data_IF_366045231608
#
_entry.id   IF_366045231608
#
_cell.length_a   1.000
_cell.length_b   1.000
_cell.length_c   1.000
_cell.angle_alpha   90.00
_cell.angle_beta   90.00
_cell.angle_gamma   90.00
#
_symmetry.space_group_name_H-M   'P 1'
#
loop_
_entity.id
_entity.type
_entity.pdbx_description
1 polymer ?
#
# COMPACT_ATOMS: atom_id res chain seq x y z
N UNK A 1 25.19 47.38 -28.21
CA UNK A 1 24.31 46.01 -28.32
C UNK A 1 25.08 44.73 -28.27
N UNK A 2 24.62 44.22 -27.43
CA UNK A 2 25.43 42.86 -26.96
C UNK A 2 26.42 42.74 -25.56
N UNK A 3 25.82 43.17 -24.89
CA UNK A 3 25.93 42.99 -23.10
C UNK A 3 24.49 42.57 -22.84
N UNK A 4 23.66 42.07 -22.79
CA UNK A 4 22.59 41.66 -22.21
C UNK A 4 22.03 40.13 -22.31
N UNK A 5 22.52 39.53 -22.38
CA UNK A 5 22.15 38.06 -22.04
C UNK A 5 23.05 37.11 -21.13
N UNK A 6 23.03 37.38 -20.03
CA UNK A 6 23.47 36.59 -19.20
C UNK A 6 22.85 36.68 -17.51
N UNK A 7 21.41 36.55 -17.53
CA UNK A 7 20.54 36.60 -16.32
C UNK A 7 19.75 35.43 -16.56
N UNK A 8 19.40 34.49 -16.95
CA UNK A 8 18.66 32.96 -17.18
C UNK A 8 19.39 32.18 -16.68
N UNK A 9 20.03 32.31 -16.42
CA UNK A 9 21.22 31.10 -15.84
C UNK A 9 21.09 30.05 -14.32
N UNK A 10 19.77 31.18 -13.65
CA UNK A 10 20.03 31.46 -11.88
C UNK A 10 18.09 30.25 -11.66
N UNK A 11 17.42 30.43 -12.07
CA UNK A 11 16.18 29.84 -12.17
C UNK A 11 15.91 28.45 -12.24
N UNK A 12 16.83 27.33 -12.15
CA UNK A 12 16.81 25.90 -12.34
C UNK A 12 17.57 25.68 -10.56
N UNK A 13 16.75 26.37 -10.00
CA UNK A 13 17.04 25.32 -8.57
C UNK A 13 15.36 24.63 -8.18
N UNK A 14 15.83 23.26 -8.10
CA UNK A 14 15.46 22.08 -7.77
C UNK A 14 13.73 21.75 -7.04
N UNK A 15 13.42 21.17 -8.39
CA UNK A 15 12.25 20.14 -8.06
C UNK A 15 13.30 19.15 -7.81
N UNK A 16 13.89 19.15 -6.77
CA UNK A 16 14.12 17.80 -6.11
C UNK A 16 12.77 17.50 -4.99
N UNK A 17 12.12 16.60 -5.45
CA UNK A 17 11.48 16.10 -4.56
C UNK A 17 11.90 16.00 -3.15
N UNK A 18 11.16 16.99 -1.93
CA UNK A 18 11.77 17.65 -0.93
C UNK A 18 12.09 15.93 0.04
N UNK A 19 13.40 15.37 -0.12
CA UNK A 19 13.37 14.25 0.69
C UNK A 19 12.97 14.46 2.04
N UNK A 20 11.82 14.02 2.95
CA UNK A 20 12.08 14.60 4.63
C UNK A 20 12.40 13.36 5.06
N UNK A 21 13.81 12.76 5.46
CA UNK A 21 14.55 12.23 6.14
C UNK A 21 13.72 11.30 7.45
N UNK A 22 13.09 12.59 8.11
CA UNK A 22 12.73 12.18 9.49
C UNK A 22 10.72 11.47 9.39
N UNK A 23 10.63 12.15 8.57
CA UNK A 23 8.80 11.96 8.11
C UNK A 23 9.26 10.69 7.57
N UNK A 24 10.10 10.21 6.36
CA UNK A 24 9.81 8.98 5.87
C UNK A 24 10.39 7.38 6.91
N UNK A 25 11.22 8.21 8.34
CA UNK A 25 11.02 7.47 9.18
C UNK A 25 9.85 6.64 10.00
N UNK A 26 9.45 7.92 10.00
CA UNK A 26 7.85 7.94 10.69
C UNK A 26 6.98 7.30 10.24
N UNK A 27 6.71 7.37 9.00
CA UNK A 27 6.05 6.67 8.17
C UNK A 27 6.47 4.88 7.85
N UNK A 28 7.92 4.74 7.77
CA UNK A 28 8.39 3.34 7.85
C UNK A 28 7.67 2.76 9.18
N UNK A 29 8.46 3.52 10.75
CA UNK A 29 8.08 2.36 11.96
C UNK A 29 6.51 2.59 12.26
N UNK A 30 5.64 3.36 10.94
CA UNK A 30 4.20 3.14 11.03
C UNK A 30 3.55 2.10 10.62
N UNK A 31 3.92 1.86 9.42
CA UNK A 31 3.22 0.16 8.44
C UNK A 31 4.02 -0.74 9.30
N UNK A 32 5.47 -0.82 9.23
CA UNK A 32 5.92 -1.25 9.80
C UNK A 32 5.18 -2.37 11.70
N UNK A 33 4.72 -1.29 12.12
CA UNK A 33 3.66 -1.73 13.33
C UNK A 33 2.34 -1.78 12.82
N UNK A 34 1.86 -1.34 11.72
CA UNK A 34 0.84 -2.07 11.10
C UNK A 34 0.66 -3.46 10.38
N UNK A 35 2.02 -3.83 9.50
CA UNK A 35 2.23 -5.18 9.30
C UNK A 35 2.51 -6.06 10.97
N UNK A 36 2.93 -5.67 11.85
CA UNK A 36 3.32 -6.26 13.27
C UNK A 36 2.42 -6.33 13.69
N UNK A 37 1.24 -5.93 13.88
CA UNK A 37 -0.26 -6.21 14.26
C UNK A 37 -1.00 -6.79 13.90
N UNK A 38 -0.87 -7.21 12.12
CA UNK A 38 -1.25 -8.05 11.53
C UNK A 38 -1.16 -9.32 11.34
N UNK A 39 0.75 -9.41 11.73
CA UNK A 39 1.37 -10.73 12.24
C UNK A 39 0.49 -11.29 13.50
N UNK A 40 0.50 -9.93 14.29
CA UNK A 40 0.08 -10.87 16.03
C UNK A 40 -1.45 -11.23 16.10
N UNK A 41 -2.25 -10.73 14.95
CA UNK A 41 -3.83 -10.48 15.13
C UNK A 41 -4.04 -9.66 16.24
N UNK A 42 -3.48 -8.17 16.14
CA UNK A 42 -3.68 -7.48 17.08
C UNK A 42 -4.91 -6.51 16.39
N UNK A 43 -6.18 -5.97 17.01
CA UNK A 43 -7.25 -5.47 16.98
C UNK A 43 -6.66 -3.80 16.45
N UNK A 44 -5.57 -3.51 16.96
CA UNK A 44 -5.25 -2.19 16.36
C UNK A 44 -4.38 -2.01 15.23
N UNK A 45 -4.79 -2.89 14.38
CA UNK A 45 -4.20 -3.42 13.14
C UNK A 45 -5.30 -2.35 11.71
N UNK A 46 -6.72 -2.64 12.51
CA UNK A 46 -7.63 -1.87 11.64
C UNK A 46 -7.53 -0.27 12.17
N UNK A 47 -7.58 -0.03 13.62
CA UNK A 47 -7.16 1.11 13.85
C UNK A 47 -6.65 2.40 13.41
N UNK A 48 -5.76 2.11 12.58
CA UNK A 48 -4.43 2.19 11.96
C UNK A 48 -5.15 2.93 10.55
N UNK A 49 -6.19 2.22 9.96
CA UNK A 49 -7.10 2.73 9.08
C UNK A 49 -7.89 3.46 9.32
N UNK A 50 -8.10 4.42 8.20
CA UNK A 50 -9.51 5.47 8.10
C UNK A 50 -10.50 4.85 8.06
N UNK A 51 -11.53 5.62 8.63
CA UNK A 51 -12.90 4.94 8.88
C UNK A 51 -13.32 5.24 7.41
N UNK A 52 -13.36 6.05 6.81
CA UNK A 52 -13.60 6.25 4.94
C UNK A 52 -12.40 5.17 4.31
N UNK A 53 -11.42 4.66 4.98
CA UNK A 53 -10.32 3.14 4.65
C UNK A 53 -11.07 2.44 3.66
N UNK A 54 -10.06 2.36 2.10
CA UNK A 54 -10.04 1.13 1.39
C UNK A 54 -9.18 0.52 1.32
N UNK A 55 -9.24 -0.69 1.89
CA UNK A 55 -8.58 -2.05 1.81
C UNK A 55 -8.61 -3.07 0.39
N UNK A 56 -8.21 -3.36 -0.61
CA UNK A 56 -7.88 -4.06 -1.96
C UNK A 56 -6.96 -4.89 -1.54
N UNK A 57 -7.22 -6.38 -1.63
CA UNK A 57 -6.88 -7.64 -1.10
C UNK A 57 -5.87 -8.33 -2.39
N UNK A 58 -5.52 -9.35 -2.53
CA UNK A 58 -5.15 -10.26 -3.65
C UNK A 58 -6.37 -10.94 -4.79
N UNK A 59 -7.57 -10.87 -4.12
CA UNK A 59 -8.33 -11.45 -4.95
C UNK A 59 -9.83 -10.52 -5.55
N UNK A 60 -9.59 -10.48 -7.26
CA UNK A 60 -10.62 -9.43 -7.41
C UNK A 60 -11.61 -8.95 -7.11
N UNK A 61 -12.48 -9.73 -5.40
CA UNK A 61 -13.70 -9.49 -5.24
C UNK A 61 -13.22 -8.73 -4.04
N UNK A 62 -12.10 -8.61 -3.63
CA UNK A 62 -11.56 -8.23 -2.20
C UNK A 62 -11.54 -6.87 -2.38
N UNK A 63 -12.30 -6.14 -1.88
CA UNK A 63 -12.27 -4.33 -1.45
C UNK A 63 -13.46 -4.01 -0.91
N UNK A 64 -13.17 -3.32 0.13
CA UNK A 64 -13.78 -3.30 1.59
C UNK A 64 -13.41 -1.46 2.09
N UNK A 65 -14.53 -1.51 2.50
CA UNK A 65 -13.79 -0.23 3.48
C UNK A 65 -14.05 -1.17 5.03
N UNK A 66 -12.92 -0.28 5.84
CA UNK A 66 -12.20 -0.60 6.64
C UNK A 66 -13.46 -1.50 7.50
N UNK A 67 -14.80 -1.00 8.09
CA UNK A 67 -15.32 -1.86 8.78
C UNK A 67 -15.63 -3.40 8.36
N UNK A 68 -15.92 -2.79 7.37
CA UNK A 68 -16.45 -4.16 5.89
C UNK A 68 -15.25 -4.91 6.09
N UNK A 69 -14.33 -4.66 6.03
CA UNK A 69 -12.94 -5.19 6.44
C UNK A 69 -12.32 -6.67 7.14
N UNK A 70 -12.69 -5.39 8.57
CA UNK A 70 -12.45 -5.71 9.90
C UNK A 70 -13.61 -6.64 10.05
N UNK A 71 -14.90 -6.99 9.75
CA UNK A 71 -16.11 -7.97 9.86
C UNK A 71 -15.61 -9.21 9.43
N UNK A 72 -15.38 -9.05 7.74
CA UNK A 72 -14.65 -10.17 7.26
C UNK A 72 -13.04 -10.66 7.62
N UNK A 73 -12.41 -9.70 7.92
CA UNK A 73 -10.89 -10.67 9.21
C UNK A 73 -11.23 -11.37 10.18
N UNK A 74 -12.34 -11.24 10.44
CA UNK A 74 -12.73 -11.63 12.13
C UNK A 74 -12.42 -13.07 12.44
N UNK A 75 -12.78 -14.11 11.26
CA UNK A 75 -12.11 -15.43 11.90
C UNK A 75 -10.31 -15.74 11.54
N UNK A 76 -10.08 -14.12 10.92
CA UNK A 76 -8.71 -14.51 10.55
C UNK A 76 -7.77 -14.08 12.22
N UNK A 77 -8.76 -13.26 12.54
CA UNK A 77 -7.90 -12.80 13.90
C UNK A 77 -7.98 -13.38 15.48
N UNK A 78 -9.27 -14.31 15.29
CA UNK A 78 -9.40 -15.27 16.11
C UNK A 78 -7.58 -16.28 16.53
N UNK A 79 -6.88 -16.23 15.46
CA UNK A 79 -5.66 -17.19 15.58
C UNK A 79 -4.67 -16.54 15.72
N UNK A 80 -3.37 -17.07 16.33
CA UNK A 80 -2.46 -16.28 16.65
C UNK A 80 -1.37 -15.11 15.60
N UNK A 81 -1.90 -15.79 14.80
CA UNK A 81 -1.62 -14.48 13.31
C UNK A 81 -2.04 -14.28 12.32
N UNK A 82 -2.63 -13.84 11.77
CA UNK A 82 -3.43 -13.62 10.24
C UNK A 82 -2.35 -13.29 9.44
N UNK A 83 -2.15 -12.42 9.13
CA UNK A 83 -0.98 -12.05 7.46
C UNK A 83 0.06 -12.01 8.34
N UNK A 84 1.63 -12.57 7.83
CA UNK A 84 2.87 -12.07 7.76
C UNK A 84 3.81 -11.53 6.71
N UNK A 85 3.56 -10.00 6.92
CA UNK A 85 4.19 -9.31 6.15
C UNK A 85 5.89 -8.74 6.78
N UNK A 86 6.39 -9.42 6.03
CA UNK A 86 8.26 -8.59 5.65
C UNK A 86 8.76 -7.87 4.87
N UNK A 87 8.81 -6.66 5.20
CA UNK A 87 9.35 -5.77 4.02
C UNK A 87 10.22 -5.79 3.90
N UNK A 88 10.69 -6.05 2.41
CA UNK A 88 12.15 -6.24 1.68
C UNK A 88 12.48 -5.08 0.86
N UNK A 89 11.67 -3.92 0.71
CA UNK A 89 11.89 -2.96 0.28
C UNK A 89 10.69 -2.09 0.27
N UNK A 90 10.56 -0.39 1.23
CA UNK A 90 10.00 0.55 0.95
C UNK A 90 10.27 2.07 0.42
N UNK A 91 9.56 2.28 -0.43
CA UNK A 91 9.36 3.48 -1.00
C UNK A 91 8.54 4.53 -0.36
N UNK A 92 8.94 5.56 -0.18
CA UNK A 92 8.41 6.69 0.64
C UNK A 92 8.28 8.03 -0.10
N UNK A 93 6.80 8.65 -0.50
CA UNK A 93 6.40 10.08 -1.36
C UNK A 93 5.61 10.83 -0.38
N UNK A 94 5.59 12.38 -0.83
CA UNK A 94 4.60 13.17 0.01
C UNK A 94 4.50 14.30 -1.56
N UNK A 95 3.14 14.68 -0.68
CA UNK A 95 2.78 15.94 -1.18
C UNK A 95 3.53 16.99 -1.16
N UNK A 96 3.61 18.07 -1.75
CA UNK A 96 4.37 19.66 -1.00
C UNK A 96 3.89 19.79 -0.02
N UNK A 97 2.83 19.77 0.96
CA UNK A 97 2.13 20.46 1.91
C UNK A 97 2.57 19.27 3.29
N UNK A 98 2.68 18.11 2.34
CA UNK A 98 3.15 16.92 3.37
C UNK A 98 2.04 16.04 4.06
N UNK A 99 0.60 16.65 3.31
CA UNK A 99 -0.35 16.41 4.29
C UNK A 99 -1.20 15.13 3.74
N UNK A 100 -0.66 14.62 2.32
CA UNK A 100 -0.62 13.04 1.70
C UNK A 100 0.68 12.61 1.88
N UNK A 101 0.88 11.41 1.60
CA UNK A 101 1.85 10.21 1.23
C UNK A 101 1.81 9.22 1.38
N UNK A 102 2.24 8.60 0.25
CA UNK A 102 2.13 7.43 -0.52
C UNK A 102 3.19 6.37 -0.50
N UNK A 103 3.34 4.94 -0.81
CA UNK A 103 4.48 4.37 -0.66
C UNK A 103 3.62 3.32 -1.51
N UNK A 104 5.11 2.30 -1.83
CA UNK A 104 4.96 1.48 -2.88
C UNK A 104 6.13 0.03 -1.44
N UNK A 105 5.70 -0.68 -1.48
CA UNK A 105 6.65 -1.64 -0.88
C UNK A 105 6.39 -2.89 -1.59
N UNK A 106 7.51 -3.84 -1.50
CA UNK A 106 8.02 -5.32 -2.08
C UNK A 106 7.90 -6.08 -0.50
N UNK A 107 7.03 -6.90 -0.34
CA UNK A 107 6.59 -8.08 0.88
C UNK A 107 7.04 -9.23 0.71
N UNK A 108 7.76 -9.83 1.50
CA UNK A 108 7.90 -11.15 1.67
C UNK A 108 6.47 -11.51 2.66
N UNK A 109 5.56 -12.70 1.76
CA UNK A 109 4.44 -13.45 2.65
C UNK A 109 4.22 -14.68 2.34
N UNK A 110 3.39 -15.47 2.78
CA UNK A 110 2.66 -16.69 2.70
C UNK A 110 1.74 -17.26 1.38
N UNK A 111 2.21 -16.01 0.55
CA UNK A 111 2.10 -16.29 -0.91
C UNK A 111 3.06 -15.98 -1.60
N UNK A 112 4.02 -16.14 -1.06
CA UNK A 112 4.92 -15.77 -1.80
C UNK A 112 5.43 -13.58 -2.12
N UNK A 113 6.25 -12.90 -3.03
CA UNK A 113 6.47 -11.93 -2.99
C UNK A 113 4.93 -11.53 -3.46
N UNK A 114 4.69 -10.17 -2.76
CA UNK A 114 3.76 -9.75 -3.22
C UNK A 114 4.49 -8.24 -3.41
N UNK A 115 3.72 -7.26 -4.30
CA UNK A 115 3.63 -5.83 -3.89
C UNK A 115 2.92 -5.11 -3.75
N UNK A 116 2.40 -4.11 -2.77
CA UNK A 116 1.97 -3.35 -2.17
C UNK A 116 1.78 -2.10 -2.49
N UNK A 117 1.14 -0.75 -2.37
CA UNK A 117 0.85 0.43 -2.08
C UNK A 117 -0.05 0.79 -1.46
N UNK A 118 0.22 1.75 -0.57
CA UNK A 118 -0.76 2.53 0.28
C UNK A 118 -0.29 4.11 0.13
N UNK A 119 -1.76 4.44 0.50
CA UNK A 119 -1.83 6.24 0.80
C UNK A 119 -2.79 6.17 2.48
N UNK A 120 -1.64 7.37 2.91
CA UNK A 120 -1.89 7.74 3.99
C UNK A 120 -2.41 9.41 4.19
N UNK A 121 -2.77 9.60 5.01
CA UNK A 121 -3.35 11.47 5.75
C UNK A 121 -2.60 11.46 7.19
N UNK A 122 -1.99 12.50 7.45
CA UNK A 122 -2.18 13.02 8.58
C UNK A 122 -3.64 12.73 9.35
N UNK A 123 -2.84 12.75 11.21
CA UNK A 123 -4.08 12.49 11.61
C UNK A 123 -3.67 12.75 12.88
N UNK A 124 -3.74 14.47 12.99
CA UNK A 124 -2.84 14.95 14.57
C UNK A 124 -1.57 14.35 14.25
N UNK A 125 -1.10 14.18 15.11
CA UNK A 125 0.52 13.53 15.43
C UNK A 125 0.96 12.50 14.79
N UNK A 126 -0.07 11.72 14.05
CA UNK A 126 0.21 10.54 13.71
C UNK A 126 -0.29 10.26 12.24
N UNK A 127 -0.44 9.34 12.26
CA UNK A 127 -1.37 9.02 10.40
C UNK A 127 -2.26 7.96 10.36
N UNK A 128 -2.89 8.02 9.52
CA UNK A 128 -4.13 6.75 9.03
C UNK A 128 -4.16 6.41 7.61
N UNK A 129 -4.24 5.21 7.73
CA UNK A 129 -3.73 4.71 6.06
C UNK A 129 -5.67 4.63 5.20
N UNK A 130 -5.67 5.67 4.13
CA UNK A 130 -7.05 6.05 3.53
C UNK A 130 -6.84 4.88 2.25
N UNK A 131 -5.85 4.48 1.86
CA UNK A 131 -6.07 3.54 0.54
C UNK A 131 -4.85 2.05 0.49
N UNK A 132 -5.22 1.19 0.88
CA UNK A 132 -4.28 0.21 0.46
C UNK A 132 -4.43 -1.32 -0.81
N UNK A 133 -3.72 -1.56 -1.25
CA UNK A 133 -3.72 -2.52 -2.40
C UNK A 133 -2.49 -3.41 -1.79
N UNK A 134 -2.66 -5.11 -2.51
CA UNK A 134 -1.80 -5.87 -1.99
C UNK A 134 -2.08 -6.83 -2.96
N UNK A 135 -0.94 -7.19 -3.83
CA UNK A 135 -0.71 -7.90 -5.44
C UNK A 135 -0.05 -9.01 -5.23
N UNK A 136 0.19 -10.49 -6.12
CA UNK A 136 1.47 -11.04 -6.05
C UNK A 136 2.28 -10.67 -6.82
N UNK A 137 3.25 -10.25 -6.90
CA UNK A 137 4.24 -9.98 -7.79
C UNK A 137 4.74 -11.40 -8.66
N UNK A 138 3.91 -11.35 -9.79
CA UNK A 138 3.60 -12.42 -10.77
C UNK A 138 5.11 -11.71 -11.56
N UNK A 139 5.98 -12.58 -11.91
CA UNK A 139 7.42 -12.67 -12.85
C UNK A 139 6.78 -12.69 -14.22
N UNK A 140 7.24 -11.98 -14.83
CA UNK A 140 6.82 -11.73 -16.30
C UNK A 140 6.88 -13.08 -16.96
N UNK A 141 8.04 -13.80 -16.27
CA UNK A 141 8.12 -15.19 -17.13
C UNK A 141 7.46 -16.20 -17.34
N UNK A 142 6.77 -16.45 -16.10
CA UNK A 142 5.35 -17.10 -15.97
C UNK A 142 4.30 -16.26 -16.23
N UNK A 143 4.08 -15.31 -16.39
CA UNK A 143 2.77 -14.15 -17.20
C UNK A 143 1.95 -15.61 -17.68
N UNK A 144 2.24 -15.38 -18.93
CA UNK A 144 1.18 -16.70 -19.61
C UNK A 144 1.01 -17.60 -18.83
N UNK A 145 1.20 -18.22 -18.31
CA UNK A 145 0.86 -19.49 -17.36
C UNK A 145 -0.25 -19.28 -16.41
N UNK A 146 0.12 -18.18 -15.70
CA UNK A 146 -1.11 -17.24 -14.80
C UNK A 146 -2.45 -17.14 -15.89
N UNK A 147 -2.05 -16.21 -16.90
CA UNK A 147 -3.11 -15.83 -17.31
C UNK A 147 -4.31 -16.88 -17.85
N UNK A 148 -3.38 -18.16 -18.13
CA UNK A 148 -4.48 -19.09 -18.54
C UNK A 148 -5.18 -20.02 -17.26
N UNK A 149 -4.13 -19.89 -16.24
CA UNK A 149 -4.67 -20.31 -15.14
C UNK A 149 -6.00 -19.85 -14.48
N UNK A 150 -6.12 -18.20 -14.58
CA UNK A 150 -7.38 -17.57 -14.77
C UNK A 150 -8.30 -17.63 -15.48
N UNK A 151 -8.15 -17.81 -16.87
CA UNK A 151 -8.86 -17.69 -17.45
C UNK A 151 -9.99 -19.00 -17.58
N UNK A 152 -9.17 -19.94 -17.20
CA UNK A 152 -9.47 -21.89 -16.81
C UNK A 152 -10.28 -21.47 -15.87
N UNK A 153 -10.38 -21.28 -14.56
CA UNK A 153 -10.89 -20.84 -13.20
C UNK A 153 -11.89 -19.50 -13.70
N UNK A 154 -12.16 -18.44 -14.59
CA UNK A 154 -13.18 -18.00 -14.93
C UNK A 154 -14.06 -18.35 -15.77
N UNK A 155 -13.98 -19.25 -16.83
CA UNK A 155 -14.43 -19.96 -17.25
C UNK A 155 -15.69 -20.95 -16.66
N UNK A 156 -14.83 -21.58 -16.10
CA UNK A 156 -15.55 -22.88 -15.23
C UNK A 156 -16.71 -22.28 -14.23
N UNK A 157 -16.12 -21.82 -13.28
CA UNK A 157 -16.84 -21.06 -12.30
C UNK A 157 -17.66 -19.58 -11.82
N UNK A 158 -17.39 -18.68 -13.28
CA UNK A 158 -17.92 -17.21 -13.39
C UNK A 158 -17.50 -16.34 -12.56
N UNK A 159 -16.94 -14.98 -13.05
CA UNK A 159 -16.99 -13.82 -12.50
C UNK A 159 -18.49 -13.46 -12.35
N UNK A 160 -19.25 -13.77 -10.61
CA UNK A 160 -20.30 -13.39 -10.55
C UNK A 160 -20.30 -12.40 -9.53
N UNK A 161 -19.84 -11.16 -9.65
CA UNK A 161 -19.54 -10.13 -9.09
C UNK A 161 -19.56 -9.67 -7.61
N UNK A 162 -18.30 -9.91 -7.11
CA UNK A 162 -18.23 -9.92 -5.60
C UNK A 162 -18.64 -8.01 -5.38
N UNK A 163 -18.93 -7.62 -3.86
CA UNK A 163 -19.85 -6.78 -3.54
C UNK A 163 -19.61 -5.31 -4.15
N UNK A 164 -21.07 -4.80 -3.91
CA UNK A 164 -20.89 -3.32 -4.31
C UNK A 164 -20.44 -2.68 -2.85
#
# INVERSE_FOLDING_TARGET
>A
MKRLLLACSLLLCALVAHADPVLKKQVNAFVDRWHSDAAHARPAYFDKIAKDGIYIGTDKSERWRRDEFKAWAKPHFKRKSAWAFKTLRRNVYFSDDRSVIWFDELLDTQMGICQASGVMRRKGDSFEIVHYQLSMAVPNEVGSQVTRLIRDFEEKDGWKGGPR
#
